data_IF_177797591753
#
_entry.id   IF_177797591753
#
_cell.length_a   1.000
_cell.length_b   1.000
_cell.length_c   1.000
_cell.angle_alpha   90.00
_cell.angle_beta   90.00
_cell.angle_gamma   90.00
#
_symmetry.space_group_name_H-M   'P 1'
#
loop_
_entity.id
_entity.type
_entity.pdbx_description
1 polymer ?
#
# COMPACT_ATOMS: atom_id res chain seq x y z
N UNK A 1 1.73 40.99 11.17
CA UNK A 1 1.89 40.84 9.74
C UNK A 1 1.16 38.98 9.93
N UNK A 2 0.20 38.78 9.94
CA UNK A 2 0.38 37.47 10.45
C UNK A 2 -1.31 36.87 9.78
N UNK A 3 -2.02 37.99 9.00
CA UNK A 3 -3.51 37.88 8.84
C UNK A 3 -4.10 36.83 7.56
N UNK A 4 -2.21 36.63 6.88
CA UNK A 4 -2.60 35.25 5.78
C UNK A 4 -2.35 34.07 5.44
N UNK A 5 -2.05 33.92 6.85
CA UNK A 5 -2.41 32.13 7.00
C UNK A 5 -3.89 31.35 7.35
N UNK A 6 -5.02 32.38 7.56
CA UNK A 6 -6.04 31.68 7.78
C UNK A 6 -6.89 31.36 6.85
N UNK A 7 -7.14 32.46 5.89
CA UNK A 7 -8.05 32.82 4.35
C UNK A 7 -7.65 31.79 3.61
N UNK A 8 -6.66 31.14 3.18
CA UNK A 8 -5.96 30.55 1.61
C UNK A 8 -6.39 28.93 1.74
N UNK A 9 -6.83 28.29 2.98
CA UNK A 9 -6.77 26.74 2.88
C UNK A 9 -8.79 26.31 2.94
N UNK A 10 -9.58 26.92 3.61
CA UNK A 10 -10.90 26.34 3.31
C UNK A 10 -11.45 26.74 1.74
N UNK A 11 -11.62 27.75 1.14
CA UNK A 11 -11.73 27.40 -0.25
C UNK A 11 -11.36 26.40 -1.21
N UNK A 12 -9.69 26.45 -0.87
CA UNK A 12 -9.26 25.30 -1.66
C UNK A 12 -9.67 23.74 -1.71
N UNK A 13 -10.23 23.23 -0.53
CA UNK A 13 -10.61 22.21 -0.13
C UNK A 13 -11.65 22.22 -0.85
N UNK A 14 -13.08 22.71 -0.67
CA UNK A 14 -14.21 22.47 -1.81
C UNK A 14 -14.28 22.68 -3.22
N UNK A 15 -12.86 23.36 -3.49
CA UNK A 15 -13.06 23.39 -5.22
C UNK A 15 -12.30 21.68 -5.40
N UNK A 16 -11.84 21.57 -4.58
CA UNK A 16 -10.94 20.17 -5.19
C UNK A 16 -11.73 19.24 -5.12
N UNK A 17 -12.56 19.10 -4.35
CA UNK A 17 -14.29 18.13 -3.75
C UNK A 17 -14.71 18.25 -4.93
N UNK A 18 -15.30 19.08 -5.57
CA UNK A 18 -16.23 19.58 -6.78
C UNK A 18 -15.30 19.09 -8.13
N UNK A 19 -14.19 19.20 -7.77
CA UNK A 19 -13.42 18.84 -9.13
C UNK A 19 -13.16 16.73 -9.24
N UNK A 20 -13.22 16.84 -7.77
CA UNK A 20 -12.85 15.25 -7.96
C UNK A 20 -14.34 14.40 -8.06
N UNK A 21 -15.48 15.13 -7.56
CA UNK A 21 -17.05 14.73 -7.99
C UNK A 21 -17.09 14.90 -9.36
N UNK A 22 -16.54 15.14 -10.13
CA UNK A 22 -16.84 15.64 -11.69
C UNK A 22 -16.22 14.78 -12.41
N UNK A 23 -14.77 14.51 -11.41
CA UNK A 23 -13.98 13.46 -12.61
C UNK A 23 -14.47 12.11 -12.55
N UNK A 24 -15.48 11.66 -10.71
CA UNK A 24 -15.69 10.60 -10.81
C UNK A 24 -16.97 10.17 -10.94
N UNK A 25 -17.60 11.31 -12.03
CA UNK A 25 -19.05 10.59 -12.72
C UNK A 25 -18.86 9.52 -12.89
N UNK A 26 -19.75 8.37 -12.55
CA UNK A 26 -20.44 7.25 -13.11
C UNK A 26 -20.29 7.12 -14.71
N UNK A 27 -21.41 8.44 -14.88
CA UNK A 27 -22.00 8.65 -16.45
C UNK A 27 -20.26 9.44 -17.48
N UNK A 28 -20.13 8.50 -18.35
CA UNK A 28 -19.33 9.49 -18.91
C UNK A 28 -19.77 10.35 -19.95
N UNK A 29 -20.93 10.70 -20.07
CA UNK A 29 -21.39 11.35 -20.82
C UNK A 29 -21.22 12.90 -20.11
N UNK A 30 -21.70 13.29 -18.69
CA UNK A 30 -21.44 14.07 -17.95
C UNK A 30 -20.27 14.29 -17.12
N UNK A 31 -19.06 13.55 -17.24
CA UNK A 31 -18.05 13.44 -16.89
C UNK A 31 -17.07 14.25 -17.33
N UNK A 32 -16.23 14.91 -16.46
CA UNK A 32 -15.78 16.34 -16.69
C UNK A 32 -14.65 15.52 -17.49
N UNK A 33 -14.29 16.54 -18.92
CA UNK A 33 -13.33 16.48 -20.00
C UNK A 33 -11.74 16.64 -19.31
N UNK A 34 -10.73 16.67 -19.99
CA UNK A 34 -9.42 16.70 -19.91
C UNK A 34 -9.45 17.80 -19.79
N UNK A 35 -9.86 18.94 -20.63
CA UNK A 35 -9.75 20.37 -21.34
C UNK A 35 -9.97 21.11 -20.09
N UNK A 36 -11.32 20.39 -19.55
CA UNK A 36 -12.34 21.12 -18.37
C UNK A 36 -11.30 21.21 -17.40
N UNK A 37 -10.82 19.92 -17.30
CA UNK A 37 -9.72 19.76 -15.63
C UNK A 37 -8.74 20.85 -15.89
N UNK A 38 -7.57 20.79 -16.74
CA UNK A 38 -7.00 21.93 -16.82
C UNK A 38 -7.43 22.98 -16.95
N UNK A 39 -8.84 23.82 -16.75
CA UNK A 39 -9.08 24.78 -16.82
C UNK A 39 -9.39 24.87 -15.28
N UNK A 40 -10.28 24.18 -14.68
CA UNK A 40 -10.39 24.48 -13.33
C UNK A 40 -9.57 25.24 -12.26
N UNK A 41 -10.00 25.73 -11.69
CA UNK A 41 -9.92 26.65 -10.57
C UNK A 41 -8.84 26.12 -9.05
N UNK A 42 -9.25 25.62 -9.31
CA UNK A 42 -8.32 24.03 -8.11
C UNK A 42 -7.10 23.81 -8.77
N UNK A 43 -7.52 22.92 -9.49
CA UNK A 43 -6.21 22.44 -10.42
C UNK A 43 -5.12 23.39 -11.05
N UNK A 44 -5.53 24.43 -11.77
CA UNK A 44 -4.71 25.88 -11.81
C UNK A 44 -3.71 26.54 -10.89
N UNK A 45 -3.91 26.24 -9.53
CA UNK A 45 -3.52 26.66 -8.58
C UNK A 45 -1.76 25.95 -8.29
N UNK A 46 -1.07 26.91 -8.65
CA UNK A 46 -0.01 26.69 -8.63
C UNK A 46 1.14 25.27 -9.51
N UNK A 47 -0.27 25.11 -10.78
CA UNK A 47 0.21 24.43 -11.80
C UNK A 47 1.33 24.93 -12.67
N UNK A 48 2.56 24.14 -12.93
CA UNK A 48 3.44 24.42 -14.23
C UNK A 48 3.18 23.27 -14.82
N UNK A 49 2.30 23.46 -16.18
CA UNK A 49 2.78 22.47 -17.32
C UNK A 49 4.00 22.09 -17.43
N UNK A 50 4.14 20.80 -17.51
CA UNK A 50 5.48 20.27 -18.15
C UNK A 50 5.55 20.00 -19.38
N UNK A 51 6.94 20.47 -20.06
CA UNK A 51 6.80 21.10 -21.38
C UNK A 51 6.50 19.75 -22.15
N UNK A 52 5.34 20.09 -23.16
CA UNK A 52 4.41 18.81 -24.61
C UNK A 52 6.25 18.80 -24.83
N UNK A 53 6.56 17.26 -25.03
CA UNK A 53 7.25 16.87 -26.15
C UNK A 53 5.91 17.27 -27.29
N UNK A 54 6.67 17.95 -28.07
CA UNK A 54 5.78 17.96 -29.63
C UNK A 54 5.72 16.70 -30.25
N UNK A 55 4.25 16.27 -30.22
CA UNK A 55 4.46 15.09 -30.42
C UNK A 55 5.12 14.81 -31.94
N UNK A 56 6.33 14.33 -31.97
CA UNK A 56 6.69 13.96 -33.09
C UNK A 56 5.97 12.97 -33.93
N UNK A 57 5.53 12.97 -35.51
CA UNK A 57 4.68 12.49 -36.36
C UNK A 57 5.16 10.86 -35.96
N UNK A 58 4.82 10.24 -35.33
CA UNK A 58 4.59 8.61 -34.26
C UNK A 58 4.45 8.14 -35.64
N UNK A 59 5.29 7.20 -36.61
CA UNK A 59 4.92 6.27 -37.69
C UNK A 59 4.10 5.61 -37.17
N UNK A 60 2.84 4.98 -37.10
CA UNK A 60 2.60 4.28 -36.74
C UNK A 60 2.20 3.03 -37.83
N UNK A 61 3.43 2.98 -38.71
CA UNK A 61 3.21 1.80 -39.50
C UNK A 61 3.42 0.69 -39.50
N UNK A 62 4.16 0.47 -37.95
CA UNK A 62 4.82 -1.10 -37.42
C UNK A 62 4.15 -0.75 -36.26
N UNK A 63 3.14 -0.81 -35.67
CA UNK A 63 2.63 -1.31 -34.55
C UNK A 63 2.64 -2.80 -34.41
N UNK A 64 2.49 -3.28 -35.45
CA UNK A 64 3.08 -5.07 -35.93
C UNK A 64 4.39 -5.41 -35.47
N UNK A 65 5.26 -5.09 -35.77
CA UNK A 65 6.83 -5.43 -35.15
C UNK A 65 6.84 -5.45 -33.85
N UNK A 66 6.06 -4.41 -32.74
CA UNK A 66 6.20 -4.87 -31.26
C UNK A 66 5.85 -6.52 -30.76
N UNK A 67 4.97 -7.01 -31.20
CA UNK A 67 4.57 -8.28 -31.27
C UNK A 67 5.08 -9.59 -31.90
N UNK A 68 6.26 -8.39 -32.63
CA UNK A 68 7.07 -9.86 -33.32
C UNK A 68 7.83 -10.10 -32.18
N UNK A 69 7.82 -11.13 -31.09
CA UNK A 69 8.76 -11.36 -30.52
C UNK A 69 10.38 -12.29 -31.21
N UNK A 70 11.08 -11.40 -31.85
CA UNK A 70 12.62 -11.46 -32.05
C UNK A 70 13.21 -12.09 -30.18
N UNK A 71 12.46 -13.21 -30.11
CA UNK A 71 13.46 -14.32 -29.26
C UNK A 71 15.00 -14.46 -28.95
N UNK A 72 16.04 -13.54 -29.27
CA UNK A 72 17.28 -13.63 -28.88
C UNK A 72 17.94 -11.69 -28.79
N UNK A 73 17.68 -11.30 -27.52
CA UNK A 73 19.04 -10.45 -26.73
C UNK A 73 18.11 -10.08 -24.84
N UNK A 74 17.95 -11.11 -24.01
CA UNK A 74 17.83 -10.06 -23.16
C UNK A 74 19.48 -9.51 -23.08
N UNK A 75 19.90 -8.64 -23.14
CA UNK A 75 21.14 -8.32 -23.16
C UNK A 75 20.68 -6.82 -23.23
N UNK A 76 20.86 -6.02 -21.42
CA UNK A 76 20.86 -4.89 -20.81
C UNK A 76 21.10 -3.47 -21.87
N UNK A 77 19.90 -2.86 -22.14
CA UNK A 77 19.77 -1.38 -22.31
C UNK A 77 19.04 -0.59 -21.17
N UNK A 78 20.57 -0.52 -20.31
CA UNK A 78 20.42 0.63 -19.43
C UNK A 78 19.88 2.07 -20.15
N UNK A 79 18.97 2.35 -20.01
CA UNK A 79 18.72 3.86 -20.49
C UNK A 79 19.23 5.13 -19.40
N UNK A 80 20.04 5.09 -20.45
CA UNK A 80 20.94 6.55 -19.95
C UNK A 80 20.33 7.21 -19.36
N UNK A 81 19.65 7.45 -18.21
CA UNK A 81 19.02 8.46 -17.61
C UNK A 81 20.33 9.30 -17.15
N UNK A 82 20.27 10.53 -17.71
CA UNK A 82 20.93 12.15 -17.50
C UNK A 82 20.73 11.41 -15.45
N UNK A 83 22.43 11.40 -14.87
CA UNK A 83 22.20 10.91 -13.52
C UNK A 83 22.13 11.79 -12.66
N UNK A 84 22.07 13.19 -12.86
CA UNK A 84 21.66 14.03 -12.48
C UNK A 84 20.57 14.92 -11.65
N UNK A 85 19.39 14.07 -12.21
CA UNK A 85 17.97 14.96 -12.44
C UNK A 85 16.85 14.20 -12.23
N UNK A 86 16.88 12.38 -12.11
CA UNK A 86 15.98 11.60 -11.85
C UNK A 86 16.30 11.14 -10.29
N UNK A 87 15.32 11.72 -8.97
CA UNK A 87 14.97 11.26 -7.87
C UNK A 87 14.91 9.37 -8.41
N UNK A 88 16.06 8.88 -7.72
CA UNK A 88 16.08 6.94 -7.65
C UNK A 88 14.28 7.02 -7.79
N UNK A 89 14.04 6.06 -8.87
CA UNK A 89 12.65 6.07 -8.92
C UNK A 89 12.23 4.56 -7.93
N UNK A 90 12.25 4.73 -6.84
CA UNK A 90 11.90 4.18 -5.74
C UNK A 90 10.58 3.68 -5.42
N UNK A 91 9.96 2.39 -6.04
CA UNK A 91 9.18 1.65 -5.90
C UNK A 91 7.95 2.02 -4.39
N UNK A 92 7.16 2.72 -4.32
CA UNK A 92 6.27 2.37 -3.11
C UNK A 92 6.30 0.77 -2.50
N UNK A 93 6.17 -0.22 -2.96
CA UNK A 93 6.34 -1.35 -2.64
C UNK A 93 7.63 -1.48 -2.29
N UNK A 94 9.10 -0.88 -2.49
CA UNK A 94 10.46 -0.85 -2.60
C UNK A 94 10.57 -0.22 -0.68
N UNK A 95 9.91 1.20 -0.98
CA UNK A 95 10.10 1.42 0.33
C UNK A 95 9.42 0.99 1.59
N UNK A 96 7.62 0.24 1.11
CA UNK A 96 7.67 -0.33 2.95
C UNK A 96 8.23 -1.51 2.84
N UNK A 97 8.54 -2.24 1.79
CA UNK A 97 9.69 -3.74 2.50
C UNK A 97 11.41 -2.46 3.35
N UNK A 98 11.51 -1.79 2.86
CA UNK A 98 12.80 -1.43 3.17
C UNK A 98 12.14 -0.43 5.18
N UNK A 99 10.78 -0.44 5.03
CA UNK A 99 10.74 0.00 6.46
C UNK A 99 10.34 -0.80 7.60
N UNK A 100 11.50 0.03 8.70
CA UNK A 100 11.63 -0.92 9.90
C UNK A 100 10.72 -1.12 10.88
N UNK A 101 9.15 -0.36 10.27
CA UNK A 101 8.36 0.28 11.08
C UNK A 101 7.05 -1.03 10.79
N UNK A 102 7.29 -1.74 9.66
CA UNK A 102 6.32 -2.97 9.46
C UNK A 102 6.85 -4.43 10.01
N UNK A 103 7.51 -4.09 10.70
CA UNK A 103 7.56 -5.64 11.59
C UNK A 103 6.98 -5.57 12.64
N UNK A 104 6.00 -6.97 12.69
CA UNK A 104 5.15 -6.68 13.62
C UNK A 104 5.81 -8.33 14.48
N UNK A 105 6.92 -8.75 14.35
CA UNK A 105 7.44 -9.43 15.09
C UNK A 105 6.85 -9.56 16.77
N UNK A 106 7.19 -8.41 16.77
CA UNK A 106 6.98 -7.90 18.33
C UNK A 106 5.71 -7.98 19.03
N UNK A 107 4.30 -7.52 17.98
CA UNK A 107 3.08 -8.13 18.50
C UNK A 107 2.78 -9.41 18.48
N UNK A 108 3.53 -10.30 17.86
CA UNK A 108 3.46 -11.68 18.30
C UNK A 108 4.55 -12.55 19.33
N UNK A 109 5.56 -11.72 19.37
CA UNK A 109 6.54 -12.65 20.92
C UNK A 109 5.22 -12.62 22.10
N UNK A 110 4.68 -13.41 21.81
CA UNK A 110 4.30 -14.10 23.43
C UNK A 110 5.32 -14.44 24.41
N UNK A 111 5.12 -13.46 25.01
CA UNK A 111 6.46 -13.47 26.25
C UNK A 111 5.94 -15.25 27.18
N UNK A 112 6.85 -15.54 27.48
CA UNK A 112 7.05 -17.18 28.12
C UNK A 112 6.39 -17.42 29.29
N UNK A 113 5.42 -16.17 29.78
CA UNK A 113 5.18 -15.76 30.79
C UNK A 113 3.72 -15.86 31.37
N UNK A 114 2.65 -16.42 30.29
CA UNK A 114 1.42 -16.81 30.49
C UNK A 114 1.61 -18.39 30.34
N UNK A 115 2.00 -19.12 30.88
CA UNK A 115 2.03 -20.98 31.59
C UNK A 115 1.67 -20.91 32.97
N UNK A 116 0.76 -19.56 33.86
CA UNK A 116 0.43 -19.82 35.13
C UNK A 116 -1.42 -19.12 35.32
N UNK A 117 -2.23 -19.31 34.82
CA UNK A 117 -3.35 -18.85 35.01
C UNK A 117 -4.65 -19.47 34.80
N UNK A 118 -4.53 -21.07 33.32
CA UNK A 118 -5.04 -21.70 33.17
C UNK A 118 -4.60 -23.19 33.81
N UNK A 119 -4.74 -23.24 34.51
CA UNK A 119 -4.60 -24.96 34.62
C UNK A 119 -4.25 -25.98 33.75
N UNK A 120 -3.64 -26.36 32.58
CA UNK A 120 -4.51 -27.48 31.50
C UNK A 120 -4.89 -28.73 32.39
N UNK A 121 -6.36 -29.19 31.70
CA UNK A 121 -7.37 -30.47 32.15
C UNK A 121 -5.87 -31.56 32.23
N UNK A 122 -6.43 -32.12 33.43
CA UNK A 122 -5.20 -33.30 33.44
C UNK A 122 -5.70 -33.70 32.31
N UNK A 123 -4.62 -34.85 32.06
CA UNK A 123 -4.91 -35.81 30.53
C UNK A 123 -5.35 -37.20 31.66
N UNK A 124 -5.83 -37.86 30.60
CA UNK A 124 -6.51 -38.96 30.58
C UNK A 124 -5.49 -39.82 31.65
N UNK A 125 -4.43 -39.99 31.82
CA UNK A 125 -3.70 -40.72 32.18
C UNK A 125 -3.40 -40.00 33.86
N UNK A 126 -3.33 -39.08 34.05
CA UNK A 126 -3.47 -38.30 35.37
C UNK A 126 -4.56 -38.06 36.28
N UNK A 127 -5.57 -38.70 34.88
CA UNK A 127 -6.99 -38.88 35.72
C UNK A 127 -7.33 -40.24 36.74
N UNK A 128 -7.03 -41.24 35.52
CA UNK A 128 -6.89 -42.74 35.96
C UNK A 128 -5.55 -43.11 37.01
N UNK A 129 -4.44 -42.18 37.13
CA UNK A 129 -3.52 -42.27 38.35
C UNK A 129 -4.29 -41.85 39.75
N UNK A 130 -5.16 -40.71 39.56
CA UNK A 130 -5.64 -39.89 40.95
C UNK A 130 -6.37 -41.00 40.85
N UNK A 131 -7.64 -41.84 40.34
CA UNK A 131 -8.23 -42.48 40.59
C UNK A 131 -7.57 -43.84 41.23
N UNK A 132 -6.86 -44.65 40.79
CA UNK A 132 -6.10 -45.80 41.33
C UNK A 132 -5.33 -45.21 42.42
N UNK A 133 -4.52 -44.43 43.09
CA UNK A 133 -4.57 -43.64 44.01
C UNK A 133 -5.57 -43.74 45.14
N UNK A 134 -6.48 -43.35 44.79
CA UNK A 134 -7.85 -43.10 45.82
C UNK A 134 -8.30 -44.23 46.27
N UNK A 135 -8.69 -45.60 45.08
CA UNK A 135 -8.74 -46.77 45.65
C UNK A 135 -7.50 -47.51 46.55
N UNK A 136 -6.25 -47.24 46.23
CA UNK A 136 -5.45 -47.66 46.91
C UNK A 136 -5.84 -47.30 48.55
N UNK A 137 -6.00 -46.12 48.66
CA UNK A 137 -5.70 -45.64 50.20
C UNK A 137 -6.64 -45.97 51.00
N UNK A 138 -8.45 -46.97 50.44
CA UNK A 138 -9.42 -47.87 50.87
C UNK A 138 -9.39 -48.51 51.19
N UNK A 139 -7.85 -49.50 50.47
CA UNK A 139 -7.50 -51.02 51.18
C UNK A 139 -6.51 -50.91 51.82
N UNK A 140 -5.70 -49.53 51.95
CA UNK A 140 -4.61 -49.48 53.64
C UNK A 140 -5.07 -49.36 54.83
N UNK A 141 -6.32 -49.59 54.99
CA UNK A 141 -7.66 -48.97 56.17
C UNK A 141 -8.51 -50.10 56.78
N UNK A 142 -8.52 -51.20 55.63
CA UNK A 142 -8.93 -52.29 56.78
C UNK A 142 -7.90 -53.48 57.25
#
# INVERSE_FOLDING_TARGET
MVLWRMYGHVGSSHLMKLLIHQILDPNTDTRIGIEEVRNDEWFKKNYVPTRVVEYEDVNLDDVNVVFDDSEEERGGDEQQIDEDACPLSLNAFDMIIMSQGLDLSSMFDRGQGLNSIYPTPPTNLEYMHAIANSFSKLYVET
#
